data_IF_665862200418
#
_entry.id   IF_665862200418
#
_cell.length_a   1.000
_cell.length_b   1.000
_cell.length_c   1.000
_cell.angle_alpha   90.00
_cell.angle_beta   90.00
_cell.angle_gamma   90.00
#
_symmetry.space_group_name_H-M   'P 1'
#
loop_
_entity.id
_entity.type
_entity.pdbx_description
1 polymer ?
#
# COMPACT_ATOMS: atom_id res chain seq x y z
N UNK A 1 46.29 -31.01 1.35
CA UNK A 1 45.89 -29.34 1.29
C UNK A 1 44.78 -29.98 1.88
N UNK A 2 43.86 -29.65 2.59
CA UNK A 2 42.47 -29.55 2.64
C UNK A 2 41.72 -28.09 2.41
N UNK A 3 41.41 -28.11 0.63
CA UNK A 3 40.84 -26.74 0.60
C UNK A 3 39.70 -26.71 -0.12
N UNK A 4 38.51 -26.51 0.38
CA UNK A 4 37.43 -26.34 -0.92
C UNK A 4 37.48 -25.01 -1.98
N UNK A 5 38.09 -25.11 -2.91
CA UNK A 5 38.43 -23.99 -3.78
C UNK A 5 36.97 -23.00 -4.32
N UNK A 6 36.64 -21.91 -3.45
CA UNK A 6 35.32 -20.69 -3.83
C UNK A 6 35.34 -20.84 -5.31
N UNK A 7 35.01 -21.20 -6.01
CA UNK A 7 34.20 -21.29 -7.55
C UNK A 7 33.68 -19.30 -7.35
N UNK A 8 33.75 -18.95 -7.67
CA UNK A 8 32.83 -17.47 -7.69
C UNK A 8 31.49 -17.60 -8.54
N UNK A 9 30.83 -17.78 -7.71
CA UNK A 9 29.36 -18.17 -8.01
C UNK A 9 29.13 -17.35 -9.35
N UNK A 10 28.24 -17.96 -10.80
CA UNK A 10 28.30 -16.92 -11.86
C UNK A 10 27.18 -15.68 -11.54
N UNK A 11 26.17 -15.72 -10.42
CA UNK A 11 25.29 -15.02 -10.15
C UNK A 11 25.38 -15.03 -8.34
N UNK A 12 25.15 -13.25 -8.29
CA UNK A 12 24.93 -13.59 -6.49
C UNK A 12 25.93 -13.07 -5.61
N UNK A 13 26.11 -13.01 -4.57
CA UNK A 13 26.70 -12.97 -3.62
C UNK A 13 27.25 -13.69 -2.28
N UNK A 14 27.81 -14.41 -2.73
CA UNK A 14 28.24 -15.91 -1.31
C UNK A 14 28.09 -15.36 0.24
N UNK A 15 27.34 -15.93 1.05
CA UNK A 15 27.50 -15.36 2.54
C UNK A 15 28.16 -16.59 3.26
N UNK A 16 28.98 -16.41 4.20
CA UNK A 16 29.66 -17.42 5.34
C UNK A 16 28.17 -17.12 6.52
N UNK A 17 27.84 -18.47 6.78
CA UNK A 17 26.57 -18.93 7.21
C UNK A 17 27.61 -19.54 8.91
N UNK A 18 28.98 -20.44 8.10
CA UNK A 18 29.34 -21.36 9.44
C UNK A 18 30.69 -21.56 8.89
N UNK A 19 31.77 -21.11 9.71
CA UNK A 19 33.16 -21.93 9.60
C UNK A 19 33.90 -20.30 9.28
N UNK A 20 35.34 -20.75 8.45
CA UNK A 20 36.77 -19.97 7.92
C UNK A 20 36.04 -19.29 6.16
N UNK A 21 34.87 -19.52 5.87
CA UNK A 21 34.84 -19.95 4.58
C UNK A 21 35.61 -20.57 3.25
N UNK A 22 36.48 -21.55 3.95
CA UNK A 22 37.33 -22.50 3.17
C UNK A 22 38.17 -23.67 3.68
N UNK A 23 37.84 -23.81 4.81
CA UNK A 23 37.85 -25.37 5.54
C UNK A 23 36.21 -26.50 5.48
N UNK A 24 36.40 -27.57 5.41
CA UNK A 24 35.97 -28.78 5.34
C UNK A 24 34.92 -28.63 6.91
N UNK A 25 33.49 -28.58 6.43
CA UNK A 25 32.47 -28.48 7.20
C UNK A 25 31.63 -26.90 7.13
N UNK A 26 32.35 -26.00 6.54
CA UNK A 26 31.75 -24.92 6.27
C UNK A 26 30.69 -24.82 5.65
N UNK A 27 29.58 -23.89 5.75
CA UNK A 27 28.18 -23.52 5.35
C UNK A 27 28.39 -22.59 4.62
N UNK A 28 27.87 -22.10 3.42
CA UNK A 28 27.76 -20.89 2.71
C UNK A 28 26.16 -20.99 1.87
N UNK A 29 25.86 -19.47 2.24
CA UNK A 29 24.59 -19.43 1.49
C UNK A 29 24.62 -17.98 0.41
N UNK A 30 23.96 -18.41 -0.62
CA UNK A 30 23.94 -17.73 -1.73
C UNK A 30 22.85 -16.74 -1.16
N UNK A 31 23.36 -15.09 -1.70
CA UNK A 31 22.40 -14.22 -2.12
C UNK A 31 22.40 -14.13 -3.63
N UNK A 32 21.03 -14.06 -3.85
CA UNK A 32 20.78 -13.94 -5.20
C UNK A 32 20.88 -12.39 -5.75
N UNK A 33 20.80 -11.49 -6.49
CA UNK A 33 20.32 -10.71 -6.76
C UNK A 33 19.12 -10.01 -6.93
N UNK A 34 18.77 -8.53 -6.71
CA UNK A 34 17.39 -8.53 -6.66
C UNK A 34 16.81 -8.35 -8.03
N UNK A 35 15.44 -9.03 -7.96
CA UNK A 35 14.85 -9.81 -9.19
C UNK A 35 15.18 -11.68 -9.55
N UNK A 36 15.48 -12.17 -8.42
CA UNK A 36 16.03 -13.34 -8.58
C UNK A 36 15.70 -13.85 -7.23
N UNK A 37 15.25 -14.87 -6.58
CA UNK A 37 14.87 -15.62 -5.56
C UNK A 37 15.72 -16.98 -5.39
N UNK A 38 16.27 -17.04 -4.42
CA UNK A 38 17.07 -18.55 -4.07
C UNK A 38 15.96 -19.03 -3.60
N UNK A 39 16.51 -20.50 -5.00
CA UNK A 39 15.80 -21.92 -4.23
C UNK A 39 17.20 -22.50 -3.84
N UNK A 40 16.73 -22.86 -2.81
CA UNK A 40 17.63 -23.92 -1.49
C UNK A 40 18.05 -23.01 -0.29
N UNK A 41 19.19 -23.68 0.70
CA UNK A 41 18.55 -23.20 1.84
C UNK A 41 20.44 -22.91 2.01
N UNK A 42 21.48 -24.09 1.68
CA UNK A 42 22.46 -23.49 2.11
C UNK A 42 23.28 -24.63 1.18
N UNK A 43 24.74 -24.06 0.82
CA UNK A 43 25.84 -25.24 0.41
C UNK A 43 26.67 -25.71 1.65
N UNK A 44 27.22 -27.15 1.85
CA UNK A 44 27.92 -27.40 2.81
C UNK A 44 29.38 -28.23 2.17
N UNK A 45 30.71 -27.77 2.08
CA UNK A 45 31.91 -27.90 1.71
C UNK A 45 32.40 -29.41 2.50
N UNK A 46 31.81 -30.48 1.85
CA UNK A 46 32.76 -31.96 2.48
C UNK A 46 33.23 -32.90 1.72
N UNK A 47 34.09 -33.40 2.58
CA UNK A 47 35.13 -34.27 2.15
C UNK A 47 34.97 -36.01 1.94
N UNK A 48 35.36 -36.01 0.64
CA UNK A 48 35.13 -37.30 -0.28
C UNK A 48 36.35 -38.33 -0.13
N UNK A 49 36.45 -39.57 -0.26
CA UNK A 49 37.18 -40.44 -0.77
C UNK A 49 38.54 -39.85 -2.03
N UNK A 50 37.94 -38.74 -3.22
CA UNK A 50 38.86 -37.93 -4.32
C UNK A 50 38.82 -36.75 -3.94
N UNK A 51 38.08 -35.94 -2.69
CA UNK A 51 38.27 -34.40 -2.89
C UNK A 51 37.44 -33.90 -1.96
N UNK A 52 37.25 -32.42 -2.22
CA UNK A 52 36.29 -31.75 -0.99
C UNK A 52 35.85 -31.12 -2.36
N UNK A 53 34.20 -30.96 -2.11
CA UNK A 53 33.41 -30.60 -2.90
C UNK A 53 32.09 -30.12 -2.34
N UNK A 54 31.80 -29.48 -2.76
CA UNK A 54 30.64 -28.43 -1.95
C UNK A 54 29.46 -28.99 -2.77
N UNK A 55 28.81 -29.90 -1.70
CA UNK A 55 27.38 -30.46 -1.33
C UNK A 55 26.35 -29.73 -0.90
N UNK A 56 24.89 -29.79 -2.00
CA UNK A 56 24.34 -29.26 -1.78
C UNK A 56 23.46 -28.09 -3.36
N UNK A 57 22.29 -28.08 -3.56
CA UNK A 57 21.67 -27.93 -4.55
C UNK A 57 21.06 -26.51 -4.54
N UNK A 58 21.78 -24.91 -4.79
CA UNK A 58 21.55 -23.93 -4.77
C UNK A 58 21.48 -23.26 -5.89
N UNK A 59 20.03 -23.05 -6.42
CA UNK A 59 20.33 -21.97 -7.83
C UNK A 59 19.71 -20.80 -7.57
N UNK A 60 19.58 -19.70 -8.36
CA UNK A 60 19.04 -18.45 -8.36
C UNK A 60 18.25 -18.70 -9.10
N UNK A 61 17.02 -18.75 -8.68
CA UNK A 61 15.61 -18.91 -9.90
C UNK A 61 15.25 -17.36 -10.19
N UNK A 62 15.15 -16.80 -11.22
CA UNK A 62 14.36 -15.56 -11.75
C UNK A 62 13.06 -15.59 -10.99
N UNK A 63 12.75 -14.11 -10.13
CA UNK A 63 11.58 -13.90 -10.16
C UNK A 63 10.91 -14.24 -10.96
N UNK A 64 9.71 -14.95 -10.90
CA UNK A 64 8.86 -14.59 -12.01
C UNK A 64 8.52 -13.20 -11.86
N UNK A 65 7.68 -12.25 -13.06
CA UNK A 65 7.07 -11.38 -12.79
C UNK A 65 5.87 -11.35 -11.87
N UNK A 66 5.24 -11.94 -12.17
CA UNK A 66 3.97 -12.30 -11.44
C UNK A 66 3.88 -12.34 -10.13
N UNK A 67 4.96 -12.46 -9.33
CA UNK A 67 4.54 -12.69 -7.85
C UNK A 67 4.87 -11.33 -7.02
N UNK A 68 5.87 -10.50 -7.63
CA UNK A 68 5.90 -8.84 -7.17
C UNK A 68 4.49 -8.16 -7.34
N UNK A 69 3.98 -8.71 -8.59
CA UNK A 69 2.44 -7.89 -8.85
C UNK A 69 2.06 -8.49 -7.63
N UNK A 70 1.94 -9.03 -6.61
CA UNK A 70 0.94 -9.42 -6.03
C UNK A 70 0.36 -8.51 -5.00
N UNK A 71 1.47 -8.27 -4.32
CA UNK A 71 1.42 -6.66 -3.29
C UNK A 71 0.94 -5.65 -3.84
N UNK A 72 1.52 -5.67 -5.32
CA UNK A 72 1.25 -3.98 -5.64
C UNK A 72 0.08 -3.80 -6.62
N UNK A 73 -0.48 -5.41 -7.34
CA UNK A 73 -1.64 -5.11 -7.40
C UNK A 73 -3.13 -5.20 -6.46
N UNK A 74 -2.45 -6.01 -4.92
CA UNK A 74 -3.46 -5.50 -4.04
C UNK A 74 -3.96 -3.93 -3.81
N UNK A 75 -2.34 -3.16 -3.72
CA UNK A 75 -2.40 -2.05 -3.09
C UNK A 75 -3.15 -1.09 -4.31
N UNK A 76 -2.77 -1.60 -6.14
CA UNK A 76 -3.97 -0.60 -6.88
C UNK A 76 -5.27 -1.08 -6.79
N UNK A 77 -5.59 -2.41 -6.44
CA UNK A 77 -7.25 -2.54 -6.55
C UNK A 77 -7.58 -1.51 -4.95
N UNK A 78 -6.60 -1.86 -3.78
CA UNK A 78 -6.94 -0.61 -2.87
C UNK A 78 -7.08 1.01 -3.18
N UNK A 79 -6.16 1.29 -3.63
CA UNK A 79 -6.52 2.80 -4.03
C UNK A 79 -7.59 3.18 -4.98
N UNK A 80 -7.74 2.52 -5.90
CA UNK A 80 -8.76 2.46 -7.00
C UNK A 80 -10.41 2.06 -6.65
N UNK A 81 -10.29 1.25 -5.52
CA UNK A 81 -11.76 1.21 -4.78
C UNK A 81 -11.95 2.19 -3.89
N UNK A 82 -10.99 2.61 -3.16
CA UNK A 82 -11.06 3.79 -2.28
C UNK A 82 -11.17 5.05 -3.39
N UNK A 83 -10.57 5.75 -4.24
CA UNK A 83 -11.19 6.58 -4.75
C UNK A 83 -12.37 6.42 -5.27
N UNK A 84 -13.25 5.20 -6.10
CA UNK A 84 -14.47 5.48 -6.27
C UNK A 84 -15.18 5.86 -4.74
N UNK A 85 -15.35 4.63 -3.81
CA UNK A 85 -15.98 5.38 -2.53
C UNK A 85 -15.89 7.19 -2.10
N UNK A 86 -14.83 7.59 -1.89
CA UNK A 86 -14.83 8.84 -2.21
C UNK A 86 -15.59 9.53 -3.53
N UNK A 87 -15.49 9.49 -4.15
CA UNK A 87 -16.60 10.33 -5.16
C UNK A 87 -17.29 10.21 -5.00
N UNK A 88 -17.77 8.65 -4.88
CA UNK A 88 -19.54 8.71 -4.56
C UNK A 88 -20.25 9.11 -3.10
N UNK A 89 -19.23 9.40 -2.25
CA UNK A 89 -19.27 9.85 -0.77
C UNK A 89 -19.22 11.29 -1.48
N UNK A 90 -18.54 12.29 -1.64
CA UNK A 90 -18.42 13.26 -2.10
C UNK A 90 -19.22 13.84 -2.50
N UNK A 91 -20.09 13.51 -3.61
CA UNK A 91 -21.51 13.67 -4.91
C UNK A 91 -22.56 14.00 -3.69
N UNK A 92 -22.87 12.90 -2.98
CA UNK A 92 -23.76 12.59 -1.58
C UNK A 92 -23.80 14.21 -0.72
N UNK A 93 -22.47 14.40 0.02
CA UNK A 93 -22.19 15.39 0.56
C UNK A 93 -22.40 16.86 -0.26
N UNK A 94 -21.56 16.48 -1.61
CA UNK A 94 -22.06 17.92 -2.39
C UNK A 94 -24.06 18.42 -2.24
N UNK A 95 -24.59 17.47 -2.80
CA UNK A 95 -26.06 17.29 -3.17
C UNK A 95 -26.63 17.66 -2.22
N UNK A 96 -26.01 16.97 -0.67
CA UNK A 96 -26.60 17.34 0.71
C UNK A 96 -26.44 18.64 0.99
N UNK A 97 -25.24 19.28 1.05
CA UNK A 97 -24.88 20.57 1.28
C UNK A 97 -25.87 21.82 0.66
N UNK A 98 -25.80 21.59 -0.84
CA UNK A 98 -26.42 22.29 -1.55
C UNK A 98 -28.05 22.63 -1.03
N UNK A 99 -28.57 21.50 -0.85
CA UNK A 99 -29.88 21.37 0.13
C UNK A 99 -30.01 21.90 1.24
N UNK A 100 -29.10 21.74 1.96
CA UNK A 100 -28.92 22.01 3.30
C UNK A 100 -29.15 23.92 3.29
N UNK A 101 -27.84 24.58 2.22
CA UNK A 101 -27.93 25.87 1.99
C UNK A 101 -29.60 26.25 1.21
N UNK A 102 -30.00 25.72 0.78
CA UNK A 102 -31.32 26.38 -0.25
C UNK A 102 -32.36 25.94 0.79
N UNK A 103 -32.16 24.88 1.64
CA UNK A 103 -33.64 25.17 2.71
C UNK A 103 -33.30 25.81 3.91
N UNK A 104 -32.27 26.11 3.82
CA UNK A 104 -31.64 27.65 4.71
C UNK A 104 -32.39 28.69 4.48
N UNK A 105 -31.88 28.68 2.80
CA UNK A 105 -32.17 30.30 2.60
C UNK A 105 -33.53 30.43 2.68
N UNK A 106 -34.29 28.75 1.89
CA UNK A 106 -35.51 29.16 2.06
C UNK A 106 -36.54 29.35 3.34
N UNK A 107 -36.16 28.80 4.82
CA UNK A 107 -36.46 29.41 6.11
C UNK A 107 -36.22 30.83 6.75
N UNK A 108 -35.20 31.39 5.55
CA UNK A 108 -34.96 32.74 6.80
C UNK A 108 -35.75 33.72 5.40
N UNK A 109 -35.84 33.19 4.11
CA UNK A 109 -36.97 34.36 3.47
C UNK A 109 -38.23 33.97 4.18
N UNK A 110 -38.82 32.58 4.41
CA UNK A 110 -40.03 32.98 5.12
C UNK A 110 -40.26 33.49 6.66
N UNK A 111 -39.49 33.41 7.44
CA UNK A 111 -39.36 34.38 8.63
C UNK A 111 -39.22 35.88 8.15
N UNK A 112 -38.42 36.16 7.45
CA UNK A 112 -38.49 37.44 6.88
C UNK A 112 -39.91 37.93 6.48
N UNK A 113 -40.57 37.47 5.36
CA UNK A 113 -41.81 37.78 5.06
C UNK A 113 -42.91 37.55 5.92
N UNK A 114 -42.80 36.66 7.06
CA UNK A 114 -43.46 36.69 7.86
C UNK A 114 -43.64 37.69 8.88
N UNK A 115 -42.54 38.41 9.47
CA UNK A 115 -41.81 39.56 10.32
C UNK A 115 -42.50 40.74 9.00
N UNK A 116 -42.27 40.64 7.98
CA UNK A 116 -42.45 41.90 6.95
C UNK A 116 -44.50 41.72 7.05
N UNK A 117 -45.23 40.61 6.79
CA UNK A 117 -46.30 40.61 7.10
C UNK A 117 -47.02 40.97 8.58
N UNK A 118 -46.52 40.86 9.88
CA UNK A 118 -46.58 40.80 10.67
C UNK A 118 -45.86 42.71 10.81
N UNK A 119 -45.51 42.73 10.80
CA UNK A 119 -44.73 44.44 10.69
C UNK A 119 -46.17 45.69 9.46
N UNK A 120 -46.18 44.94 8.51
CA UNK A 120 -47.73 45.64 8.43
C UNK A 120 -48.88 45.51 8.54
N UNK A 121 -49.39 44.50 9.39
CA UNK A 121 -50.22 44.24 10.07
C UNK A 121 -50.08 44.96 11.35
N UNK A 122 -49.21 44.81 12.07
CA UNK A 122 -49.24 45.82 12.97
C UNK A 122 -48.95 47.45 12.87
N UNK A 123 -48.65 48.15 11.72
CA UNK A 123 -48.41 49.20 11.25
C UNK A 123 -49.86 49.56 10.52
N UNK A 124 -50.61 48.95 10.24
CA UNK A 124 -51.93 49.40 9.64
C UNK A 124 -52.93 49.25 10.55
N UNK A 125 -52.36 48.96 12.36
CA UNK A 125 -53.44 48.93 12.79
C UNK A 125 -52.89 50.12 13.67
N UNK A 126 -51.92 50.65 13.55
CA UNK A 126 -51.10 52.18 14.17
C UNK A 126 -52.10 53.14 13.62
N UNK A 127 -52.16 52.83 12.21
CA UNK A 127 -52.81 54.08 11.40
C UNK A 127 -54.31 54.56 11.30
N UNK A 128 -54.90 53.30 12.24
CA UNK A 128 -56.34 53.24 12.35
C UNK A 128 -56.71 53.69 13.87
N UNK A 129 -55.89 54.51 14.33
CA UNK A 129 -56.54 54.71 15.70
C UNK A 129 -55.76 56.80 15.59
N UNK A 130 -56.08 56.82 14.51
CA UNK A 130 -54.99 58.61 14.71
C UNK A 130 -56.10 58.89 13.14
N UNK A 131 -57.52 58.66 13.11
CA UNK A 131 -58.32 59.09 12.45
C UNK A 131 -60.19 59.51 12.94
#
# INVERSE_FOLDING_TARGET
>A
TRWCPMSQPALGFQQIIYGNGTDVGTVIALHCPDKHKLIGDSVKCVKDANGTYWAGNTYCKPLSYNETHGFQLAVLLSIVSSAIILLMSMVFITRCLVNCIEKSKRKEMHRLVKLSKYVVSSGFSMSGYMG
#
